data_IF_204548343750
#
_entry.id   IF_204548343750
#
_cell.length_a   1.000
_cell.length_b   1.000
_cell.length_c   1.000
_cell.angle_alpha   90.00
_cell.angle_beta   90.00
_cell.angle_gamma   90.00
#
_symmetry.space_group_name_H-M   'P 1'
#
loop_
_entity.id
_entity.type
_entity.pdbx_description
1 polymer ?
#
# COMPACT_ATOMS: atom_id res chain seq x y z
N UNK A 1 20.09 -11.01 -22.13
CA UNK A 1 18.61 -10.26 -22.39
C UNK A 1 18.69 -11.08 -20.53
N UNK A 2 17.89 -10.28 -19.48
CA UNK A 2 18.24 -10.49 -18.04
C UNK A 2 16.49 -11.75 -17.88
N UNK A 3 16.27 -12.37 -17.84
CA UNK A 3 15.54 -13.55 -17.60
C UNK A 3 14.46 -13.03 -16.36
N UNK A 4 13.70 -12.03 -16.79
CA UNK A 4 12.33 -11.48 -15.61
C UNK A 4 11.95 -12.44 -15.24
N UNK A 5 11.60 -12.70 -13.73
CA UNK A 5 10.80 -14.06 -13.16
C UNK A 5 9.08 -13.25 -13.39
N UNK A 6 8.54 -13.57 -14.65
CA UNK A 6 7.65 -13.05 -15.27
C UNK A 6 5.98 -13.70 -14.27
N UNK A 7 5.71 -12.65 -13.62
CA UNK A 7 4.72 -13.13 -12.14
C UNK A 7 3.42 -12.85 -13.60
N UNK A 8 2.23 -13.60 -13.51
CA UNK A 8 1.00 -13.37 -14.10
C UNK A 8 0.42 -12.38 -13.40
N UNK A 9 -0.34 -11.22 -13.67
CA UNK A 9 -1.27 -10.57 -12.74
C UNK A 9 -2.35 -11.55 -12.12
N UNK A 10 -2.84 -12.91 -13.40
CA UNK A 10 -3.46 -13.92 -13.08
C UNK A 10 -3.88 -14.65 -11.61
N UNK A 11 -2.42 -14.78 -11.15
CA UNK A 11 -2.10 -15.08 -10.04
C UNK A 11 -2.74 -14.61 -8.66
N UNK A 12 -2.27 -13.35 -8.60
CA UNK A 12 -2.76 -12.38 -7.92
C UNK A 12 -3.93 -11.98 -7.82
N UNK A 13 -5.04 -12.08 -8.93
CA UNK A 13 -6.10 -11.45 -9.18
C UNK A 13 -6.96 -13.13 -8.48
N UNK A 14 -6.81 -14.16 -8.79
CA UNK A 14 -7.38 -15.31 -7.89
C UNK A 14 -6.68 -15.66 -6.98
N UNK A 15 -5.79 -15.00 -6.20
CA UNK A 15 -5.53 -14.78 -4.73
C UNK A 15 -6.36 -13.96 -4.13
N UNK A 16 -6.81 -12.67 -4.67
CA UNK A 16 -7.38 -11.78 -4.02
C UNK A 16 -8.91 -11.55 -4.14
N UNK A 17 -9.47 -11.70 -5.50
CA UNK A 17 -11.13 -11.54 -5.85
C UNK A 17 -11.71 -12.02 -4.99
N UNK A 18 -12.67 -11.14 -4.51
CA UNK A 18 -13.91 -11.95 -4.07
C UNK A 18 -13.72 -12.17 -2.06
N UNK A 19 -12.21 -11.47 -1.78
CA UNK A 19 -12.28 -11.99 -0.60
C UNK A 19 -11.35 -10.82 -0.04
N UNK A 20 -11.64 -10.86 1.33
CA UNK A 20 -10.97 -9.83 2.33
C UNK A 20 -9.38 -9.86 2.41
N UNK A 21 -9.37 -7.99 2.29
CA UNK A 21 -7.61 -7.36 2.11
C UNK A 21 -7.31 -7.15 3.23
N UNK A 22 -6.45 -7.30 3.95
CA UNK A 22 -6.29 -5.72 5.55
C UNK A 22 -5.07 -5.34 4.18
N UNK A 23 -4.91 -3.72 4.54
CA UNK A 23 -3.87 -3.07 4.27
C UNK A 23 -3.47 -2.64 5.74
N UNK A 24 -1.54 -2.32 5.15
CA UNK A 24 -0.72 -1.45 6.48
C UNK A 24 -0.49 -0.70 5.79
N UNK A 25 -0.88 0.71 5.70
CA UNK A 25 -0.27 1.57 5.15
C UNK A 25 0.99 2.33 6.20
N UNK A 26 1.04 2.26 6.75
CA UNK A 26 2.14 2.50 7.67
C UNK A 26 2.48 3.89 8.81
N UNK A 27 1.38 4.49 8.95
CA UNK A 27 1.68 5.89 9.95
C UNK A 27 1.25 5.42 10.71
N UNK A 28 0.64 4.31 11.38
CA UNK A 28 0.85 3.66 12.91
C UNK A 28 0.92 2.23 12.58
N UNK A 29 1.33 2.37 13.44
CA UNK A 29 1.27 0.10 13.78
C UNK A 29 0.46 0.13 14.70
N UNK A 30 -0.72 -0.78 14.24
CA UNK A 30 -1.68 -1.41 15.06
C UNK A 30 -1.52 -2.80 15.23
N UNK A 31 -0.44 -3.49 15.63
CA UNK A 31 -0.13 -4.52 16.14
C UNK A 31 -0.99 -5.77 16.72
N UNK A 32 -1.76 -5.12 17.82
CA UNK A 32 -2.69 -5.60 18.68
C UNK A 32 -3.98 -6.44 17.84
N UNK A 33 -4.18 -5.24 16.93
CA UNK A 33 -5.75 -5.62 16.31
C UNK A 33 -5.50 -6.63 14.79
N UNK A 34 -4.07 -6.57 14.41
CA UNK A 34 -3.49 -6.86 13.57
C UNK A 34 -3.44 -8.35 13.49
N UNK A 35 -2.91 -8.69 15.16
CA UNK A 35 -2.70 -9.77 15.42
C UNK A 35 -4.16 -10.94 16.24
N UNK A 36 -5.03 -10.35 16.48
CA UNK A 36 -6.01 -10.59 16.62
C UNK A 36 -6.89 -11.45 15.57
N UNK A 37 -6.29 -11.02 14.22
CA UNK A 37 -6.69 -11.37 12.93
C UNK A 37 -6.46 -12.94 12.33
N UNK A 38 -5.83 -14.04 13.32
CA UNK A 38 -5.06 -14.81 12.74
C UNK A 38 -4.36 -14.57 11.17
N UNK A 39 -3.17 -13.34 11.20
CA UNK A 39 -2.83 -12.84 10.16
C UNK A 39 -2.01 -13.90 9.22
N UNK A 40 -1.60 -14.78 9.41
CA UNK A 40 -1.08 -16.34 8.82
C UNK A 40 -1.90 -16.22 7.80
N UNK A 41 -3.21 -16.77 8.00
CA UNK A 41 -4.40 -16.88 6.90
C UNK A 41 -4.95 -15.67 6.37
N UNK A 42 -4.62 -14.56 6.51
CA UNK A 42 -5.18 -13.26 6.16
C UNK A 42 -4.63 -12.92 4.68
N UNK A 43 -5.26 -12.33 3.77
CA UNK A 43 -4.55 -11.59 2.72
C UNK A 43 -3.84 -9.69 2.76
N UNK A 44 -2.82 -9.75 3.10
CA UNK A 44 -1.90 -8.50 3.83
C UNK A 44 -1.58 -7.72 2.59
N UNK A 45 -1.48 -6.74 2.46
CA UNK A 45 -1.07 -5.95 1.40
C UNK A 45 -0.08 -4.93 2.48
N UNK A 46 0.78 -4.41 2.25
CA UNK A 46 1.78 -3.72 3.31
C UNK A 46 2.42 -2.77 2.99
N UNK A 47 2.36 -1.35 2.75
CA UNK A 47 2.86 -0.31 2.25
C UNK A 47 4.29 -0.39 2.74
N UNK A 48 5.06 0.64 1.90
CA UNK A 48 6.53 0.27 2.29
C UNK A 48 7.20 0.62 4.15
N UNK A 49 6.41 1.52 4.82
CA UNK A 49 6.64 1.92 6.27
C UNK A 49 5.92 1.19 6.77
N UNK A 50 4.84 0.42 6.39
CA UNK A 50 3.96 -0.16 7.02
C UNK A 50 4.81 -1.98 7.47
N UNK A 51 5.78 -1.85 6.77
CA UNK A 51 6.43 -3.63 6.97
C UNK A 51 7.07 -3.43 8.19
N UNK A 52 7.67 -2.23 8.61
CA UNK A 52 7.79 -2.33 10.45
C UNK A 52 6.96 -3.04 11.44
N UNK A 53 5.91 -2.78 11.01
CA UNK A 53 4.80 -3.35 12.12
C UNK A 53 4.34 -5.15 12.00
N UNK A 54 4.98 -5.38 10.77
CA UNK A 54 5.24 -6.72 10.42
C UNK A 54 6.71 -7.87 11.10
N UNK A 55 7.18 -6.69 11.38
CA UNK A 55 8.55 -7.37 12.03
C UNK A 55 8.37 -8.08 13.10
N UNK A 56 7.90 -8.01 14.20
CA UNK A 56 7.70 -8.26 15.72
C UNK A 56 6.83 -9.45 15.47
N UNK A 57 6.14 -9.66 15.03
CA UNK A 57 4.70 -10.75 14.93
C UNK A 57 4.77 -11.78 14.22
N UNK A 58 5.72 -11.91 12.91
CA UNK A 58 6.07 -13.36 12.27
C UNK A 58 5.00 -13.12 11.13
N UNK A 59 4.31 -12.18 10.88
CA UNK A 59 3.36 -11.61 10.03
C UNK A 59 3.98 -11.71 8.38
N UNK A 60 3.39 -12.98 7.67
CA UNK A 60 4.00 -12.85 6.25
C UNK A 60 2.98 -11.74 5.08
N UNK A 61 3.28 -11.14 4.42
CA UNK A 61 2.46 -10.56 3.83
C UNK A 61 2.12 -10.87 2.03
N UNK A 62 1.38 -10.69 2.03
CA UNK A 62 0.92 -11.15 0.33
C UNK A 62 1.63 -10.11 -0.50
N UNK A 63 1.29 -9.34 -0.37
CA UNK A 63 1.95 -8.12 -1.49
C UNK A 63 2.78 -7.09 -0.56
N UNK A 64 3.76 -6.43 -0.95
CA UNK A 64 4.23 -5.55 -0.50
C UNK A 64 4.33 -4.50 -1.80
N UNK A 65 4.06 -2.75 -1.45
CA UNK A 65 4.07 -2.25 -2.37
C UNK A 65 5.19 -0.84 -1.84
N UNK A 66 6.18 -0.34 -2.75
CA UNK A 66 7.25 0.14 -2.41
C UNK A 66 7.71 0.96 -3.84
N UNK A 67 8.51 1.78 -2.81
CA UNK A 67 9.24 2.64 -4.20
C UNK A 67 10.69 2.12 -4.02
N UNK A 68 11.02 1.99 -2.96
CA UNK A 68 12.40 1.38 -2.34
C UNK A 68 13.07 2.39 -1.67
N UNK A 69 12.03 3.45 -1.50
CA UNK A 69 13.37 4.31 -0.31
C UNK A 69 13.13 3.79 1.29
N UNK A 70 12.39 3.20 1.76
CA UNK A 70 12.72 2.23 2.90
C UNK A 70 13.01 0.82 3.43
N UNK A 71 12.70 0.53 1.83
CA UNK A 71 13.61 -1.38 2.14
C UNK A 71 15.14 -1.03 2.10
N UNK A 72 15.73 -2.11 2.33
CA UNK A 72 16.92 -2.98 2.38
C UNK A 72 17.36 -3.89 2.23
N UNK A 73 18.23 -4.47 2.17
CA UNK A 73 18.42 -6.18 2.07
C UNK A 73 18.01 -6.98 2.81
N UNK A 74 17.67 -6.32 4.38
CA UNK A 74 17.19 -7.24 5.15
C UNK A 74 16.39 -7.44 4.75
N UNK A 75 15.42 -6.38 4.71
CA UNK A 75 14.16 -6.45 4.57
C UNK A 75 13.32 -7.38 2.92
N UNK A 76 14.00 -6.86 1.99
CA UNK A 76 14.11 -7.13 0.44
C UNK A 76 14.62 -8.69 0.29
N UNK A 77 15.54 -9.39 1.04
CA UNK A 77 15.72 -10.83 1.02
C UNK A 77 15.20 -11.57 2.31
N UNK A 78 14.52 -10.84 3.34
CA UNK A 78 14.19 -11.58 4.39
C UNK A 78 13.44 -13.00 3.61
N UNK A 79 13.87 -14.29 4.73
CA UNK A 79 13.22 -15.30 4.30
C UNK A 79 11.68 -15.34 4.40
N UNK A 80 11.17 -14.67 5.10
CA UNK A 80 10.04 -14.39 5.61
C UNK A 80 8.92 -13.69 4.56
N UNK A 81 9.34 -13.05 3.60
CA UNK A 81 8.95 -12.07 2.43
C UNK A 81 9.25 -12.92 1.00
N UNK A 82 9.62 -13.80 0.89
CA UNK A 82 10.42 -14.55 0.26
C UNK A 82 9.20 -14.98 -1.32
N UNK A 83 8.11 -15.13 -0.59
CA UNK A 83 6.95 -15.57 -1.17
C UNK A 83 6.09 -14.65 -1.89
N UNK A 84 6.42 -13.15 -1.11
CA UNK A 84 5.37 -11.81 -1.29
C UNK A 84 5.73 -10.79 -2.61
N UNK A 85 5.01 -10.85 -3.08
CA UNK A 85 4.70 -9.95 -4.17
C UNK A 85 5.54 -8.47 -3.87
N UNK A 86 6.21 -7.96 -4.57
CA UNK A 86 6.75 -7.23 -4.55
C UNK A 86 6.05 -5.76 -5.66
N UNK A 87 5.16 -4.98 -5.51
CA UNK A 87 4.75 -4.05 -6.39
C UNK A 87 5.40 -2.71 -6.31
N UNK A 88 6.92 -2.54 -7.05
CA UNK A 88 8.09 -1.88 -6.63
C UNK A 88 7.40 -0.64 -7.93
N UNK A 89 7.47 0.92 -7.36
CA UNK A 89 6.68 1.95 -7.35
C UNK A 89 8.22 2.64 -8.76
N UNK A 90 7.79 2.88 -9.82
CA UNK A 90 8.36 3.85 -10.27
C UNK A 90 8.13 4.96 -10.78
N UNK A 91 9.13 6.36 -10.01
CA UNK A 91 9.25 7.51 -10.51
C UNK A 91 10.81 8.32 -10.51
N UNK A 92 10.47 9.91 -10.34
CA UNK A 92 11.17 10.72 -11.26
C UNK A 92 13.03 10.21 -10.05
N UNK A 93 12.60 10.30 -9.16
CA UNK A 93 13.82 10.27 -8.20
C UNK A 93 14.34 8.88 -7.69
N UNK A 94 13.65 7.78 -7.83
CA UNK A 94 13.74 6.45 -7.07
C UNK A 94 15.17 5.91 -8.71
N UNK A 95 15.33 6.06 -9.79
CA UNK A 95 15.91 5.41 -10.32
C UNK A 95 17.51 4.66 -10.09
N UNK A 96 18.05 5.62 -9.16
CA UNK A 96 19.47 5.02 -8.64
C UNK A 96 18.88 3.70 -7.97
N UNK A 97 18.28 3.18 -7.01
CA UNK A 97 17.46 2.35 -6.28
C UNK A 97 17.11 1.09 -6.72
N UNK A 98 16.03 1.71 -7.91
CA UNK A 98 16.26 0.39 -8.87
C UNK A 98 17.40 -0.09 -9.74
N UNK A 99 18.12 0.85 -10.21
CA UNK A 99 19.15 0.12 -10.36
C UNK A 99 20.16 -0.90 -9.84
N UNK A 100 20.20 0.33 -8.48
CA UNK A 100 20.58 -0.83 -7.46
C UNK A 100 20.56 -2.01 -6.72
N UNK A 101 18.94 -2.18 -6.71
CA UNK A 101 18.15 -3.47 -6.33
C UNK A 101 18.19 -4.13 -7.80
N UNK A 102 17.58 -3.89 -8.46
CA UNK A 102 17.00 -4.62 -9.40
C UNK A 102 18.44 -6.01 -9.89
N UNK A 103 19.67 -5.85 -10.29
CA UNK A 103 20.25 -6.67 -10.28
C UNK A 103 20.39 -8.10 -9.19
N UNK A 104 20.17 -7.58 -8.07
CA UNK A 104 20.35 -8.45 -7.01
C UNK A 104 18.69 -9.59 -6.71
N UNK A 105 17.75 -8.33 -6.90
CA UNK A 105 16.18 -8.86 -6.90
C UNK A 105 15.86 -10.39 -8.16
N UNK A 106 16.42 -10.14 -9.18
CA UNK A 106 16.50 -10.66 -10.42
C UNK A 106 17.66 -12.13 -9.84
N UNK A 107 18.53 -11.68 -9.64
CA UNK A 107 19.17 -12.99 -9.05
C UNK A 107 18.75 -14.25 -7.84
N UNK A 108 18.13 -13.32 -7.06
CA UNK A 108 17.11 -14.00 -5.85
C UNK A 108 15.77 -14.23 -6.51
N UNK A 109 15.37 -14.12 -7.50
CA UNK A 109 14.27 -14.31 -8.44
C UNK A 109 12.34 -14.37 -7.32
N UNK A 110 12.92 -12.52 -6.73
CA UNK A 110 12.15 -12.33 -6.39
C UNK A 110 10.82 -12.05 -7.07
N UNK A 111 9.79 -12.14 -6.49
CA UNK A 111 8.86 -11.84 -7.09
C UNK A 111 7.92 -10.29 -7.33
N UNK A 112 8.58 -9.77 -8.73
CA UNK A 112 7.82 -8.33 -8.58
C UNK A 112 7.13 -8.00 -9.70
N UNK A 113 6.79 -6.84 -9.89
CA UNK A 113 5.58 -6.37 -10.59
C UNK A 113 5.75 -4.86 -10.73
N UNK A 114 6.21 -4.07 -11.52
CA UNK A 114 6.75 -2.68 -11.29
C UNK A 114 5.28 -1.90 -12.11
N UNK A 115 5.35 -0.68 -11.06
CA UNK A 115 4.37 -0.19 -11.51
C UNK A 115 4.65 1.56 -11.64
N UNK A 116 3.99 2.05 -12.08
CA UNK A 116 4.40 3.99 -12.45
C UNK A 116 3.09 4.81 -12.39
N UNK A 117 3.89 6.03 -11.62
CA UNK A 117 2.89 7.20 -11.80
C UNK A 117 2.27 7.93 -12.56
N UNK A 118 2.71 7.27 -13.95
CA UNK A 118 2.42 7.90 -15.29
C UNK A 118 1.89 7.01 -16.32
N UNK A 119 1.65 7.54 -17.39
CA UNK A 119 0.69 6.61 -18.46
C UNK A 119 1.80 5.18 -18.77
N UNK A 120 1.27 3.84 -18.17
CA UNK A 120 1.42 3.30 -18.23
C UNK A 120 2.01 2.42 -19.52
N UNK A 121 3.33 1.84 -19.19
CA UNK A 121 3.94 0.92 -20.45
C UNK A 121 3.96 -0.62 -20.32
N UNK A 122 3.96 -1.39 -20.89
CA UNK A 122 4.38 -2.63 -21.00
C UNK A 122 5.94 -2.87 -19.94
N UNK A 123 6.33 -3.48 -19.49
CA UNK A 123 5.76 -4.10 -18.37
C UNK A 123 5.10 -3.34 -17.38
N UNK A 124 5.27 -2.17 -17.18
CA UNK A 124 4.55 -1.33 -16.08
C UNK A 124 3.32 -1.15 -15.74
N UNK A 125 2.74 -1.20 -14.96
CA UNK A 125 1.43 -0.94 -14.23
C UNK A 125 1.50 0.48 -13.71
N UNK A 126 0.00 1.15 -13.90
CA UNK A 126 -0.80 2.26 -13.39
C UNK A 126 -1.55 1.78 -12.41
N UNK A 127 -2.48 1.34 -11.15
CA UNK A 127 -3.13 0.78 -10.00
C UNK A 127 -3.53 2.14 -9.78
N UNK A 128 -3.13 3.21 -9.74
CA UNK A 128 -3.59 4.49 -9.02
C UNK A 128 -2.79 4.83 -7.38
N UNK A 129 -3.19 5.72 -6.71
CA UNK A 129 -3.11 6.45 -5.91
C UNK A 129 -1.48 7.02 -5.34
N UNK A 130 -1.57 8.07 -4.39
CA UNK A 130 -0.45 8.94 -4.84
C UNK A 130 0.82 8.89 -3.69
N UNK A 131 0.43 7.86 -2.69
CA UNK A 131 1.29 7.19 -1.67
C UNK A 131 1.19 6.24 -1.62
N UNK A 132 2.31 5.47 -0.95
CA UNK A 132 2.32 4.09 -1.10
C UNK A 132 1.22 3.67 -0.20
N UNK A 133 0.61 4.42 0.81
CA UNK A 133 -0.67 3.75 1.90
C UNK A 133 -1.63 3.88 1.07
N UNK A 134 -1.62 4.71 -0.13
CA UNK A 134 -2.94 4.76 -0.62
C UNK A 134 -3.26 3.66 -2.28
N UNK A 135 -1.84 3.62 -2.59
CA UNK A 135 -1.63 2.77 -3.52
C UNK A 135 -1.87 1.45 -3.05
N UNK A 136 -1.21 1.00 -1.99
CA UNK A 136 -2.14 -0.70 -1.60
C UNK A 136 -3.30 -0.53 -1.68
N UNK A 137 -4.42 0.35 -1.17
CA UNK A 137 -5.41 0.32 -1.59
C UNK A 137 -6.37 -0.07 -2.84
N UNK A 138 -5.75 1.09 -3.80
CA UNK A 138 -5.84 1.09 -4.94
C UNK A 138 -4.90 -0.46 -5.62
N UNK A 139 -4.11 -1.00 -5.42
CA UNK A 139 -3.47 -2.21 -5.68
C UNK A 139 -4.91 -3.32 -5.10
N UNK A 140 -5.47 -3.32 -3.92
CA UNK A 140 -6.23 -4.20 -3.67
C UNK A 140 -7.56 -4.25 -4.23
N UNK A 141 -8.03 -3.04 -4.57
CA UNK A 141 -9.35 -2.37 -5.52
C UNK A 141 -9.00 -3.46 -6.97
N UNK A 142 -8.05 -3.16 -7.59
CA UNK A 142 -7.75 -3.49 -9.02
C UNK A 142 -7.76 -5.36 -8.94
N UNK A 143 -6.97 -5.62 -7.80
CA UNK A 143 -7.55 -7.24 -8.19
C UNK A 143 -8.75 -7.37 -7.43
N UNK A 144 -9.77 -7.00 -6.93
CA UNK A 144 -11.48 -6.91 -6.98
C UNK A 144 -11.57 -8.26 -5.76
N UNK A 145 -10.64 -7.06 -4.76
CA UNK A 145 -10.78 -7.38 -3.00
C UNK A 145 -12.37 -6.88 -2.99
N UNK A 146 -13.29 -7.79 -1.98
CA UNK A 146 -14.40 -7.34 -1.89
C UNK A 146 -15.00 -6.44 -0.81
N UNK A 147 -13.81 -6.89 0.45
CA UNK A 147 -13.41 -5.55 1.34
C UNK A 147 -12.26 -5.21 1.60
N UNK A 148 -11.82 -4.45 2.11
CA UNK A 148 -10.66 -3.81 2.49
C UNK A 148 -10.72 -3.28 4.00
N UNK A 149 -10.07 -3.63 4.49
CA UNK A 149 -10.10 -3.07 5.71
C UNK A 149 -8.16 -2.37 6.22
N UNK A 150 -8.57 -1.23 6.33
CA UNK A 150 -6.91 0.06 6.48
C UNK A 150 -6.40 0.17 8.11
N UNK A 151 -5.19 0.01 7.60
CA UNK A 151 -4.60 0.21 9.21
C UNK A 151 -3.41 1.01 8.81
N UNK A 152 -3.08 1.93 9.73
CA UNK A 152 -1.83 2.97 9.40
C UNK A 152 -1.88 3.97 8.72
N UNK A 153 -3.18 4.72 8.52
CA UNK A 153 -3.40 5.69 7.64
C UNK A 153 -3.66 6.77 8.03
N UNK A 154 -3.27 7.67 7.69
CA UNK A 154 -3.58 9.49 8.18
C UNK A 154 -3.93 9.57 9.48
N UNK A 155 -3.81 9.19 10.51
CA UNK A 155 -4.34 8.88 11.56
C UNK A 155 -4.31 10.35 12.36
N UNK A 156 -3.16 11.33 11.90
CA UNK A 156 -2.65 12.87 12.13
C UNK A 156 -3.81 13.60 11.84
N UNK A 157 -4.40 13.23 10.76
CA UNK A 157 -5.27 13.94 9.48
C UNK A 157 -6.96 13.90 10.15
N UNK A 158 -6.79 12.95 11.11
CA UNK A 158 -8.84 12.74 11.40
C UNK A 158 -9.17 13.98 11.71
N UNK A 159 -8.55 14.83 12.41
CA UNK A 159 -9.09 16.30 12.94
C UNK A 159 -9.31 17.29 11.85
N UNK A 160 -10.38 17.72 11.72
CA UNK A 160 -10.83 18.86 11.09
C UNK A 160 -10.04 20.22 11.19
N UNK A 161 -9.53 20.41 12.41
CA UNK A 161 -8.35 21.53 12.36
C UNK A 161 -6.88 21.48 11.31
N UNK A 162 -7.19 20.58 10.98
CA UNK A 162 -5.91 20.13 10.06
C UNK A 162 -6.65 20.72 8.96
N UNK A 163 -7.52 21.08 8.19
CA UNK A 163 -8.02 21.16 6.96
C UNK A 163 -7.79 23.44 7.37
N UNK A 164 -8.39 23.71 7.76
CA UNK A 164 -7.90 25.22 8.63
C UNK A 164 -6.46 25.33 8.36
N UNK A 165 -5.77 24.34 8.26
CA UNK A 165 -3.88 25.22 9.18
C UNK A 165 -3.60 24.54 7.52
N UNK A 166 -3.94 23.89 6.59
CA UNK A 166 -2.74 23.62 4.93
C UNK A 166 -1.72 24.48 4.73
N UNK A 167 -1.73 25.63 4.86
CA UNK A 167 -0.57 26.36 4.67
C UNK A 167 0.16 26.46 5.51
N UNK A 168 0.20 25.74 6.69
CA UNK A 168 1.64 25.22 8.13
C UNK A 168 1.86 24.21 7.40
N UNK A 169 1.38 23.25 6.68
CA UNK A 169 2.02 21.92 6.56
C UNK A 169 2.92 22.20 5.66
N UNK A 170 4.44 21.38 5.77
CA UNK A 170 4.94 20.71 4.78
C UNK A 170 4.53 20.15 3.37
N UNK A 171 5.17 20.18 2.26
CA UNK A 171 4.75 19.42 0.92
C UNK A 171 4.79 17.60 1.29
N UNK A 172 5.15 17.11 2.66
CA UNK A 172 5.44 15.81 2.78
C UNK A 172 3.75 15.46 3.34
N UNK A 173 3.67 16.45 4.45
CA UNK A 173 1.90 16.19 5.09
C UNK A 173 1.15 16.55 3.89
N UNK A 174 1.19 17.28 3.31
CA UNK A 174 0.06 17.50 2.49
C UNK A 174 0.18 16.59 1.20
N UNK A 175 1.12 15.93 1.13
CA UNK A 175 1.27 14.33 0.42
C UNK A 175 -0.01 13.35 1.01
N UNK A 176 1.00 13.49 2.31
CA UNK A 176 0.02 12.23 2.91
C UNK A 176 -1.61 12.72 3.56
N UNK A 177 -1.84 14.16 3.58
CA UNK A 177 -3.51 14.34 3.98
C UNK A 177 -4.19 14.07 2.59
N UNK A 178 -3.07 14.40 1.32
CA UNK A 178 -4.06 14.33 -0.07
C UNK A 178 -4.07 12.83 -0.23
N UNK A 179 -3.58 11.90 0.16
CA UNK A 179 -3.93 10.07 0.30
C UNK A 179 -4.99 9.83 1.16
N UNK A 180 -4.94 10.13 2.31
CA UNK A 180 -6.00 9.93 3.34
C UNK A 180 -7.46 10.73 2.76
N UNK A 181 -7.49 11.56 2.55
CA UNK A 181 -8.40 12.46 1.96
C UNK A 181 -9.19 11.33 0.70
N UNK A 182 -8.84 11.01 -0.09
CA UNK A 182 -8.87 10.03 -1.12
C UNK A 182 -9.69 8.31 -0.31
N UNK A 183 -8.59 8.18 0.63
CA UNK A 183 -9.17 6.77 1.12
C UNK A 183 -10.40 7.33 1.95
N UNK A 184 -10.53 7.96 2.56
CA UNK A 184 -11.66 8.37 3.76
C UNK A 184 -13.06 8.76 2.74
N UNK A 185 -12.42 9.17 1.34
CA UNK A 185 -14.21 9.31 0.47
C UNK A 185 -14.12 8.02 0.03
N UNK A 186 -13.47 7.28 -0.55
CA UNK A 186 -13.46 5.93 -0.88
C UNK A 186 -14.53 5.08 0.25
N UNK A 187 -14.12 5.22 1.53
CA UNK A 187 -14.40 4.30 2.70
C UNK A 187 -16.16 5.12 2.24
N UNK A 188 -16.16 6.66 2.02
CA UNK A 188 -17.52 7.19 2.53
C UNK A 188 -18.69 6.54 1.87
N UNK A 189 -17.85 6.45 0.30
CA UNK A 189 -18.68 6.08 -0.92
C UNK A 189 -19.10 4.58 -1.08
N UNK A 190 -18.20 3.90 -0.22
CA UNK A 190 -18.21 2.59 -0.23
C UNK A 190 -18.28 1.43 1.07
N UNK A 191 -19.24 1.75 2.20
CA UNK A 191 -19.21 2.33 3.52
C UNK A 191 -18.84 0.16 3.88
N UNK A 192 -19.25 -0.40 2.81
CA UNK A 192 -19.30 -2.25 3.38
C UNK A 192 -18.28 -2.64 2.42
N UNK A 193 -17.30 -2.09 1.92
CA UNK A 193 -16.00 -2.35 1.24
C UNK A 193 -15.01 -1.48 1.33
N UNK A 194 -14.87 -0.50 1.91
CA UNK A 194 -13.56 0.03 2.58
C UNK A 194 -14.21 0.28 4.28
N UNK A 195 -12.93 0.02 5.04
CA UNK A 195 -12.98 0.19 6.65
C UNK A 195 -11.67 0.68 6.89
N UNK A 196 -11.83 1.57 8.00
CA UNK A 196 -10.70 2.03 8.77
C UNK A 196 -11.41 1.97 10.44
N UNK A 197 -10.84 0.30 10.86
CA UNK A 197 -11.49 0.15 11.97
C UNK A 197 -11.44 1.02 13.48
N UNK A 198 -10.37 2.01 13.43
CA UNK A 198 -10.26 2.79 14.75
C UNK A 198 -10.73 3.47 14.41
N UNK A 199 -11.06 4.36 13.29
CA UNK A 199 -12.24 5.63 13.23
C UNK A 199 -13.26 5.11 12.98
N UNK A 200 -14.27 6.01 13.63
CA UNK A 200 -15.56 6.26 13.74
C UNK A 200 -16.46 6.25 12.60
N UNK A 201 -17.14 5.19 11.89
CA UNK A 201 -17.68 4.56 10.59
C UNK A 201 -19.12 6.02 10.38
N UNK A 202 -19.22 6.63 11.25
CA UNK A 202 -20.27 7.58 11.18
C UNK A 202 -19.54 9.12 10.32
N UNK A 203 -17.93 9.08 10.72
CA UNK A 203 -17.34 10.28 9.99
C UNK A 203 -16.74 10.20 9.02
N UNK A 204 -17.77 10.98 7.94
CA UNK A 204 -17.39 11.35 6.86
C UNK A 204 -16.61 12.81 6.49
N UNK A 205 -16.13 13.14 5.75
CA UNK A 205 -15.45 14.33 5.47
C UNK A 205 -16.49 14.89 5.12
N UNK A 206 -17.07 16.20 5.10
CA UNK A 206 -18.14 16.94 4.13
C UNK A 206 -17.58 17.39 3.17
N UNK A 207 -15.82 17.44 2.84
CA UNK A 207 -15.52 18.40 1.34
C UNK A 207 -14.74 17.02 1.07
N UNK A 208 -15.19 17.18 -0.34
CA UNK A 208 -14.19 16.41 -1.01
C UNK A 208 -13.79 17.27 -2.26
N UNK A 209 -12.97 17.81 -2.49
CA UNK A 209 -12.48 18.93 -3.54
C UNK A 209 -13.21 18.57 -4.97
N UNK A 210 -12.90 17.30 -5.38
CA UNK A 210 -13.03 16.79 -6.95
C UNK A 210 -14.39 16.16 -7.04
N UNK A 211 -15.92 16.35 -6.15
CA UNK A 211 -16.59 16.05 -6.58
C UNK A 211 -17.44 17.53 -7.02
N UNK A 212 -17.04 18.37 -6.42
CA UNK A 212 -17.31 19.90 -7.40
C UNK A 212 -17.51 20.29 -8.82
#
# INVERSE_FOLDING_TARGET
MLDYPRISLEEIYSSVEGKKVIVIAGSKCYEDYINCKNPNEAIIFVADKGIKCLSRNDIKPTAIITDLDGINDNILFHPKYKNSYFFIHAHGDNQELIKKYLPSIMKQKIKIIGTTQTKPFYPLFNFGGFTDGDRTVFTALFFKAKEIEIYGIGEEYFNIDVFYNLNKLDIKAKKFLAGYLIINWLKCKWKYRISIPYENDEKCLEIYPWEE
#
